data_IF_909603017713
#
_entry.id   IF_909603017713
#
_cell.length_a   1.000
_cell.length_b   1.000
_cell.length_c   1.000
_cell.angle_alpha   90.00
_cell.angle_beta   90.00
_cell.angle_gamma   90.00
#
_symmetry.space_group_name_H-M   'P 1'
#
loop_
_entity.id
_entity.type
_entity.pdbx_description
1 polymer ?
#
# COMPACT_ATOMS: atom_id res chain seq x y z
N UNK A 1 9.87 9.37 -73.71
CA UNK A 1 10.60 8.16 -72.62
C UNK A 1 10.53 8.71 -71.54
N UNK A 2 9.54 8.72 -70.98
CA UNK A 2 9.76 8.93 -69.51
C UNK A 2 9.01 7.75 -68.52
N UNK A 3 9.43 7.31 -67.17
CA UNK A 3 8.83 6.60 -66.96
C UNK A 3 8.20 6.51 -65.83
N UNK A 4 7.65 5.50 -65.90
CA UNK A 4 6.10 5.26 -64.68
C UNK A 4 7.01 5.03 -62.99
N UNK A 5 7.12 5.70 -62.21
CA UNK A 5 7.35 5.11 -60.85
C UNK A 5 6.69 5.34 -59.79
N UNK A 6 5.98 3.77 -59.62
CA UNK A 6 5.05 3.75 -58.83
C UNK A 6 5.79 3.68 -57.25
N UNK A 7 5.57 4.54 -56.29
CA UNK A 7 6.05 4.42 -55.03
C UNK A 7 5.45 3.51 -54.17
N UNK A 8 5.19 2.48 -54.25
CA UNK A 8 4.53 1.41 -53.01
C UNK A 8 4.97 2.47 -51.71
N UNK A 9 4.20 2.87 -50.75
CA UNK A 9 4.05 2.94 -49.53
C UNK A 9 4.03 1.67 -48.61
N UNK A 10 5.18 0.96 -48.48
CA UNK A 10 5.07 0.03 -47.60
C UNK A 10 4.44 0.36 -45.68
N UNK A 11 3.29 0.28 -45.62
CA UNK A 11 2.72 0.49 -44.15
C UNK A 11 3.86 -0.28 -43.72
N UNK A 12 4.35 0.45 -42.42
CA UNK A 12 5.13 -0.54 -41.62
C UNK A 12 4.06 -0.34 -40.42
N UNK A 13 3.21 -1.47 -40.99
CA UNK A 13 1.64 -2.17 -39.80
C UNK A 13 3.06 -2.27 -38.72
N UNK A 14 3.43 -1.53 -37.16
CA UNK A 14 3.78 -2.13 -36.10
C UNK A 14 3.04 -3.07 -35.40
N UNK A 15 3.66 -4.41 -35.63
CA UNK A 15 2.88 -5.39 -34.86
C UNK A 15 3.38 -5.43 -33.57
N UNK A 16 2.57 -4.25 -32.65
CA UNK A 16 2.90 -4.21 -30.99
C UNK A 16 2.53 -6.17 -30.82
N UNK A 17 3.70 -6.64 -30.29
CA UNK A 17 3.68 -8.30 -29.99
C UNK A 17 2.96 -7.58 -28.67
N UNK A 18 1.67 -7.51 -28.88
CA UNK A 18 0.95 -7.99 -27.36
C UNK A 18 1.13 -9.41 -26.58
N UNK A 19 2.75 -9.24 -25.46
CA UNK A 19 3.01 -10.35 -24.95
C UNK A 19 1.99 -10.80 -24.49
N UNK A 20 1.36 -12.33 -25.10
CA UNK A 20 0.21 -12.99 -24.28
C UNK A 20 1.03 -13.43 -23.20
N UNK A 21 0.91 -13.26 -22.41
CA UNK A 21 0.81 -13.66 -20.84
C UNK A 21 0.75 -15.43 -20.89
N UNK A 22 1.49 -16.12 -20.69
CA UNK A 22 1.16 -17.43 -20.66
C UNK A 22 1.05 -17.96 -19.33
N UNK A 23 0.16 -18.80 -19.15
CA UNK A 23 -0.60 -19.97 -18.37
C UNK A 23 1.13 -20.29 -17.87
N UNK A 24 1.59 -20.19 -15.84
CA UNK A 24 2.99 -20.59 -15.54
C UNK A 24 3.80 -19.52 -15.55
N UNK A 25 3.26 -17.83 -16.24
CA UNK A 25 4.19 -16.69 -16.03
C UNK A 25 4.53 -16.36 -14.73
N UNK A 26 5.71 -15.92 -13.95
CA UNK A 26 5.69 -15.13 -12.75
C UNK A 26 6.52 -14.11 -12.78
N UNK A 27 5.80 -13.05 -11.74
CA UNK A 27 6.42 -11.92 -11.33
C UNK A 27 6.93 -12.07 -9.92
N UNK A 28 7.70 -11.29 -9.99
CA UNK A 28 7.83 -10.73 -7.73
C UNK A 28 7.53 -9.51 -7.92
N UNK A 29 7.40 -8.97 -6.92
CA UNK A 29 7.13 -7.32 -6.58
C UNK A 29 6.47 -7.48 -5.24
N UNK A 30 6.04 -5.88 -5.37
CA UNK A 30 5.27 -5.45 -3.98
C UNK A 30 3.59 -5.71 -4.51
N UNK A 31 2.82 -6.40 -3.52
CA UNK A 31 1.60 -6.06 -3.47
C UNK A 31 0.90 -5.16 -2.49
N UNK A 32 -0.09 -4.25 -2.83
CA UNK A 32 -1.18 -3.47 -1.62
C UNK A 32 -2.27 -4.54 -1.51
N UNK A 33 -2.78 -3.82 -0.93
CA UNK A 33 -4.69 -4.23 -1.13
C UNK A 33 -5.69 -2.82 -1.03
N UNK A 34 -6.60 -2.92 -1.53
CA UNK A 34 -7.59 -1.83 -1.51
C UNK A 34 -7.89 -1.19 -0.57
N UNK A 35 -8.31 -0.09 0.10
CA UNK A 35 -8.77 0.40 1.30
C UNK A 35 -10.11 0.15 1.05
N UNK A 36 -10.74 0.48 2.41
CA UNK A 36 -12.12 -0.29 3.34
C UNK A 36 -13.13 0.55 2.42
N UNK A 37 -12.78 2.27 1.90
CA UNK A 37 -13.72 2.87 0.97
C UNK A 37 -14.27 2.69 -0.60
N UNK A 38 -13.58 1.86 -0.77
CA UNK A 38 -13.50 1.37 -2.26
C UNK A 38 -14.71 0.31 -2.28
N UNK A 39 -15.18 -0.14 -0.71
CA UNK A 39 -16.23 -1.42 -0.95
C UNK A 39 -17.48 -0.91 -1.68
N UNK A 40 -17.81 -1.69 -2.42
CA UNK A 40 -19.10 -1.00 -3.29
C UNK A 40 -18.94 -0.26 -4.36
N UNK A 41 -17.58 0.14 -4.47
CA UNK A 41 -17.68 0.78 -6.01
C UNK A 41 -17.60 -0.15 -7.34
N UNK A 42 -17.60 0.52 -8.51
CA UNK A 42 -16.98 -0.27 -9.67
C UNK A 42 -15.70 0.16 -10.27
N UNK A 43 -15.21 -0.96 -10.71
CA UNK A 43 -14.25 -1.07 -10.94
C UNK A 43 -13.98 -0.85 -12.81
N UNK A 44 -12.92 -1.15 -12.86
CA UNK A 44 -12.37 -0.30 -14.24
C UNK A 44 -12.61 -1.40 -15.47
N UNK A 45 -13.46 -3.06 -14.91
CA UNK A 45 -13.85 -3.67 -15.80
C UNK A 45 -15.70 -4.08 -15.25
N UNK A 46 -16.43 -2.88 -15.02
CA UNK A 46 -17.54 -2.20 -14.91
C UNK A 46 -18.22 -3.40 -13.61
N UNK A 47 -16.85 -4.50 -12.99
CA UNK A 47 -17.67 -5.13 -11.81
C UNK A 47 -17.80 -4.85 -10.36
N UNK A 48 -18.57 -4.70 -9.56
CA UNK A 48 -18.43 -3.78 -7.92
C UNK A 48 -17.54 -5.05 -7.51
N UNK A 49 -16.67 -4.27 -6.33
CA UNK A 49 -15.69 -4.45 -5.66
C UNK A 49 -16.33 -4.89 -4.50
N UNK A 50 -16.27 -6.00 -3.84
CA UNK A 50 -16.53 -6.48 -2.97
C UNK A 50 -15.34 -6.63 -1.72
N UNK A 51 -14.89 -6.16 -0.73
CA UNK A 51 -13.34 -6.52 0.11
C UNK A 51 -13.47 -8.29 0.86
N UNK A 52 -14.80 -8.21 0.83
CA UNK A 52 -14.69 -10.06 1.27
C UNK A 52 -14.12 -11.10 -0.03
N UNK A 53 -14.06 -10.41 -1.10
CA UNK A 53 -14.51 -11.76 -2.39
C UNK A 53 -12.55 -11.84 -2.30
N UNK A 54 -12.37 -13.21 -3.21
CA UNK A 54 -10.81 -13.12 -3.72
C UNK A 54 -10.42 -12.48 -5.23
N UNK A 55 -10.39 -11.21 -5.22
CA UNK A 55 -10.56 -10.23 -6.47
C UNK A 55 -8.97 -9.49 -6.11
N UNK A 56 -8.80 -9.09 -7.46
CA UNK A 56 -6.96 -8.32 -7.56
C UNK A 56 -7.53 -7.19 -8.49
N UNK A 57 -6.49 -6.26 -8.87
CA UNK A 57 -6.04 -5.45 -9.78
C UNK A 57 -4.86 -6.17 -10.65
N UNK A 58 -4.31 -6.01 -11.56
CA UNK A 58 -3.38 -6.25 -11.98
C UNK A 58 -3.17 -5.42 -13.43
N UNK A 59 -1.77 -5.10 -13.67
CA UNK A 59 -1.97 -3.62 -14.77
C UNK A 59 -1.52 -4.61 -16.32
N UNK A 60 -1.26 -6.02 -16.27
CA UNK A 60 -1.08 -6.43 -17.43
C UNK A 60 -1.81 -7.89 -17.78
N UNK A 61 -2.34 -8.25 -16.52
CA UNK A 61 -3.09 -9.09 -17.03
C UNK A 61 -4.42 -9.48 -17.49
N UNK A 62 -5.34 -10.25 -18.39
CA UNK A 62 -6.78 -9.87 -18.78
C UNK A 62 -7.03 -10.34 -18.18
N UNK A 63 -8.66 -9.25 -18.04
CA UNK A 63 -9.75 -9.26 -16.98
C UNK A 63 -10.12 -10.80 -16.48
N UNK A 64 -10.74 -12.02 -15.77
CA UNK A 64 -11.11 -13.30 -15.19
C UNK A 64 -9.80 -13.91 -15.22
N UNK A 65 -8.55 -13.45 -15.36
CA UNK A 65 -7.39 -14.17 -15.05
C UNK A 65 -7.41 -14.46 -13.57
N UNK A 66 -6.74 -15.76 -13.41
CA UNK A 66 -6.62 -16.05 -11.85
C UNK A 66 -5.09 -16.41 -11.88
N UNK A 67 -4.73 -15.78 -10.70
CA UNK A 67 -3.24 -15.65 -10.15
C UNK A 67 -3.35 -15.79 -8.83
N UNK A 68 -2.21 -17.00 -8.57
CA UNK A 68 -1.47 -17.73 -7.49
C UNK A 68 -0.53 -16.71 -6.76
N UNK A 69 -0.91 -15.60 -5.60
CA UNK A 69 -0.11 -14.22 -5.40
C UNK A 69 0.70 -15.11 -3.62
N UNK A 70 2.18 -15.35 -3.74
CA UNK A 70 2.87 -15.94 -2.82
C UNK A 70 2.93 -14.86 -2.05
N UNK A 71 3.18 -14.55 -0.43
CA UNK A 71 3.52 -13.34 0.36
C UNK A 71 4.53 -14.12 0.58
N UNK A 72 6.09 -13.52 0.09
CA UNK A 72 7.41 -14.29 0.35
C UNK A 72 7.94 -13.73 1.99
N UNK A 73 7.44 -13.63 2.93
CA UNK A 73 7.84 -13.30 3.98
C UNK A 73 7.39 -14.32 4.79
N UNK A 74 6.31 -15.21 4.59
CA UNK A 74 5.54 -16.54 5.46
C UNK A 74 5.71 -17.43 4.40
N UNK A 75 5.34 -17.45 3.15
CA UNK A 75 5.25 -18.28 2.40
C UNK A 75 3.60 -18.74 2.51
N UNK A 76 2.83 -18.15 2.71
CA UNK A 76 1.48 -18.42 2.60
C UNK A 76 0.79 -17.90 1.27
N UNK A 77 -0.06 -18.35 0.30
CA UNK A 77 -0.64 -18.15 -1.00
C UNK A 77 -2.28 -18.28 -0.66
N UNK A 78 -2.55 -17.81 -1.53
CA UNK A 78 -4.01 -17.08 -1.94
C UNK A 78 -3.85 -16.92 -3.32
N UNK A 79 -5.65 -17.54 -4.15
CA UNK A 79 -5.58 -17.43 -5.17
C UNK A 79 -6.53 -16.67 -5.65
N UNK A 80 -6.15 -15.70 -6.55
CA UNK A 80 -7.29 -14.30 -6.55
C UNK A 80 -7.59 -14.41 -8.02
N UNK A 81 -8.88 -13.39 -8.14
CA UNK A 81 -9.49 -13.36 -9.97
C UNK A 81 -8.74 -11.88 -9.97
N UNK A 82 -8.48 -11.79 -11.38
CA UNK A 82 -8.08 -10.17 -11.76
C UNK A 82 -9.60 -9.48 -12.17
N UNK A 83 -10.20 -8.63 -11.78
CA UNK A 83 -11.39 -8.07 -11.86
C UNK A 83 -11.35 -6.22 -11.87
N UNK A 84 -10.04 -6.00 -12.04
CA UNK A 84 -9.49 -4.08 -12.19
C UNK A 84 -8.30 -3.92 -12.69
N UNK A 85 -8.45 -2.82 -13.44
CA UNK A 85 -7.03 -2.70 -13.83
C UNK A 85 -5.88 -1.61 -12.81
N UNK A 86 -4.70 -1.83 -12.83
CA UNK A 86 -3.79 -1.19 -12.20
C UNK A 86 -3.32 -2.55 -11.62
N UNK A 87 -2.39 -2.49 -10.55
CA UNK A 87 -1.59 -0.64 -9.72
C UNK A 87 -0.94 -0.09 -10.93
N UNK A 88 -0.87 1.00 -11.07
CA UNK A 88 -0.21 2.04 -12.02
C UNK A 88 0.96 2.35 -11.20
N UNK A 89 1.71 1.90 -10.26
CA UNK A 89 2.52 2.49 -9.27
C UNK A 89 3.61 1.47 -9.66
N UNK A 90 5.27 2.09 -9.89
CA UNK A 90 6.02 1.22 -10.36
C UNK A 90 6.29 0.56 -9.12
N UNK A 91 6.68 -0.53 -9.46
CA UNK A 91 6.64 -1.95 -8.14
C UNK A 91 6.41 -2.41 -7.87
N UNK A 92 4.89 -2.03 -7.66
CA UNK A 92 3.79 -2.52 -7.20
C UNK A 92 3.19 -3.38 -8.54
N UNK A 93 3.41 -4.93 -8.13
CA UNK A 93 2.89 -5.70 -9.07
C UNK A 93 1.13 -6.61 -9.04
N UNK A 94 0.84 -6.09 -8.08
CA UNK A 94 -0.94 -6.01 -7.55
C UNK A 94 -1.35 -5.51 -6.59
N UNK A 95 -2.80 -5.42 -6.68
CA UNK A 95 -3.51 -4.84 -5.37
C UNK A 95 -4.78 -6.01 -5.62
N UNK A 96 -4.38 -6.42 -3.86
CA UNK A 96 -5.76 -7.79 -3.64
C UNK A 96 -6.66 -6.99 -3.07
N UNK A 97 -7.85 -7.98 -2.91
CA UNK A 97 -9.15 -7.58 -2.11
C UNK A 97 -8.82 -7.61 -0.34
N UNK A 98 -9.57 -6.75 0.61
CA UNK A 98 -9.27 -6.92 2.03
C UNK A 98 -8.98 -8.82 2.35
N UNK A 99 -10.14 -9.03 2.06
CA UNK A 99 -9.59 -10.59 2.57
C UNK A 99 -8.47 -11.20 2.03
N UNK A 100 -8.15 -11.38 0.73
CA UNK A 100 -6.82 -11.75 0.54
C UNK A 100 -5.91 -11.41 0.84
N UNK A 101 -5.38 -9.82 1.13
CA UNK A 101 -4.61 -9.29 2.55
C UNK A 101 -4.44 -10.37 3.63
N UNK A 102 -5.57 -10.55 4.12
CA UNK A 102 -5.76 -11.37 5.46
C UNK A 102 -5.23 -12.75 5.53
N UNK A 103 -5.53 -13.10 4.18
CA UNK A 103 -5.49 -14.62 3.91
C UNK A 103 -3.77 -14.86 3.68
N UNK A 104 -3.37 -13.96 2.83
CA UNK A 104 -1.65 -13.34 2.75
C UNK A 104 -0.89 -13.31 4.09
N UNK A 105 -1.64 -13.12 4.86
CA UNK A 105 -0.83 -12.56 6.39
C UNK A 105 -0.03 -10.92 5.97
N UNK A 106 -1.11 -10.16 5.75
CA UNK A 106 -0.07 -8.36 5.87
C UNK A 106 0.10 -8.29 7.35
N UNK A 107 -0.58 -8.94 7.78
CA UNK A 107 -0.59 -8.55 9.86
C UNK A 107 -0.78 -6.68 9.86
N UNK A 108 -0.31 -5.98 9.62
CA UNK A 108 -0.73 -4.88 9.62
C UNK A 108 0.36 -3.57 8.69
N UNK A 109 0.74 -4.78 7.91
CA UNK A 109 1.81 -4.04 7.05
C UNK A 109 0.38 -3.38 5.41
N UNK A 110 0.33 -2.40 4.92
CA UNK A 110 -0.42 -1.80 4.00
C UNK A 110 0.49 -2.62 2.60
N UNK A 111 1.58 -2.97 2.33
CA UNK A 111 2.23 -3.35 1.05
C UNK A 111 3.01 -4.89 1.95
N UNK A 112 3.21 -5.80 1.20
CA UNK A 112 4.14 -6.87 0.95
C UNK A 112 4.88 -7.29 -0.07
N UNK A 113 5.89 -8.11 0.11
CA UNK A 113 6.47 -8.72 -0.79
C UNK A 113 5.45 -10.00 -1.45
N UNK A 114 6.02 -10.48 -2.45
CA UNK A 114 4.93 -11.50 -3.06
C UNK A 114 5.78 -12.13 -4.94
N UNK A 115 5.11 -13.22 -4.93
CA UNK A 115 5.35 -13.64 -5.67
C UNK A 115 4.23 -13.92 -6.61
N UNK A 116 3.87 -13.41 -7.85
CA UNK A 116 2.54 -14.05 -8.81
C UNK A 116 2.97 -15.53 -9.63
N UNK A 117 2.22 -16.00 -9.64
CA UNK A 117 2.07 -17.03 -10.49
C UNK A 117 0.81 -17.07 -11.12
N UNK A 118 0.90 -17.16 -12.76
CA UNK A 118 -0.62 -16.89 -13.60
C UNK A 118 -1.11 -18.71 -13.87
N UNK A 119 -2.37 -18.71 -13.25
CA UNK A 119 -2.63 -19.96 -13.21
C UNK A 119 -3.76 -20.12 -14.70
N UNK A 120 -4.35 -19.02 -15.01
CA UNK A 120 -5.40 -19.58 -15.84
C UNK A 120 -5.55 -17.70 -16.30
N UNK A 121 -5.83 -17.77 -17.73
CA UNK A 121 -6.45 -16.39 -18.54
C UNK A 121 -7.28 -17.18 -19.30
N UNK A 122 -8.77 -16.24 -19.21
CA UNK A 122 -9.94 -16.50 -20.27
C UNK A 122 -9.56 -17.09 -21.74
N UNK A 123 -8.23 -16.81 -22.33
CA UNK A 123 -8.32 -17.43 -23.61
C UNK A 123 -6.97 -19.13 -23.15
N UNK A 124 -6.59 -19.21 -21.71
CA UNK A 124 -5.52 -20.01 -21.70
C UNK A 124 -5.99 -20.94 -20.34
N UNK A 125 -6.79 -22.02 -20.33
CA UNK A 125 -7.36 -22.74 -18.64
C UNK A 125 -5.99 -22.82 -18.28
N UNK A 126 -6.50 -23.77 -17.09
CA UNK A 126 -5.43 -24.05 -16.07
C UNK A 126 -4.83 -25.25 -16.24
N UNK A 127 -3.60 -25.18 -16.73
CA UNK A 127 -2.63 -26.89 -17.25
C UNK A 127 -2.96 -27.49 -15.93
N UNK A 128 -3.66 -28.65 -16.10
CA UNK A 128 -3.29 -29.92 -15.28
C UNK A 128 -2.31 -30.32 -15.31
N UNK A 129 -1.21 -29.92 -14.02
CA UNK A 129 0.07 -30.12 -13.58
C UNK A 129 -0.67 -30.89 -12.78
N UNK A 130 -0.81 -32.63 -13.43
CA UNK A 130 -0.84 -33.63 -12.74
C UNK A 130 0.51 -33.87 -11.68
N UNK A 131 0.39 -33.52 -10.51
CA UNK A 131 1.73 -33.76 -9.43
C UNK A 131 1.89 -35.04 -9.69
N UNK A 132 3.32 -35.10 -10.39
CA UNK A 132 3.69 -36.18 -10.39
C UNK A 132 4.41 -36.07 -8.88
N UNK A 133 4.30 -37.24 -7.89
CA UNK A 133 4.82 -36.96 -6.79
C UNK A 133 6.38 -36.64 -6.76
N UNK A 134 6.90 -35.31 -6.41
CA UNK A 134 8.22 -35.66 -6.03
C UNK A 134 8.44 -36.75 -5.07
N UNK A 135 10.23 -37.20 -5.32
CA UNK A 135 10.45 -38.15 -5.15
C UNK A 135 10.37 -38.19 -3.29
N UNK A 136 9.78 -39.23 -3.24
CA UNK A 136 9.94 -39.58 -1.22
C UNK A 136 11.53 -39.60 -1.16
N UNK A 137 12.33 -38.94 -0.58
CA UNK A 137 13.12 -39.37 0.53
C UNK A 137 12.94 -40.50 1.42
N UNK A 138 13.61 -41.62 1.26
CA UNK A 138 13.58 -42.59 2.11
C UNK A 138 13.46 -42.31 3.28
N UNK A 139 12.03 -42.59 3.99
CA UNK A 139 12.43 -42.72 5.88
C UNK A 139 12.61 -44.11 6.01
N UNK A 140 13.54 -44.44 7.16
CA UNK A 140 14.51 -45.45 7.59
C UNK A 140 12.97 -46.13 8.68
N UNK A 141 12.69 -47.55 8.61
CA UNK A 141 11.58 -48.47 9.05
C UNK A 141 12.11 -48.79 10.16
N UNK A 142 11.25 -48.10 11.25
CA UNK A 142 10.70 -48.91 12.76
C UNK A 142 9.27 -49.14 13.05
N UNK A 143 9.11 -50.49 12.75
CA UNK A 143 8.65 -51.92 13.44
C UNK A 143 7.27 -51.07 13.93
N UNK A 144 6.11 -51.42 13.36
CA UNK A 144 5.46 -51.90 13.69
C UNK A 144 4.80 -53.26 15.15
N UNK A 145 3.80 -52.20 16.04
CA UNK A 145 3.48 -53.40 17.47
C UNK A 145 2.12 -52.51 17.78
N UNK A 146 1.56 -53.91 17.80
CA UNK A 146 -0.16 -53.91 17.58
C UNK A 146 -0.97 -53.21 19.08
N UNK A 147 -2.16 -52.87 18.99
CA UNK A 147 -3.71 -52.98 20.13
C UNK A 147 -3.35 -52.19 21.30
N UNK A 148 -5.31 -51.65 20.73
CA UNK A 148 -5.28 -51.10 21.92
C UNK A 148 -6.45 -52.13 22.54
N UNK A 149 -6.99 -51.92 24.04
CA UNK A 149 -8.20 -51.13 24.05
C UNK A 149 -8.04 -50.56 25.41
N UNK A 150 -8.95 -49.40 25.91
CA UNK A 150 -9.95 -48.57 26.69
C UNK A 150 -10.73 -49.81 27.82
N UNK A 151 -10.57 -49.86 28.90
CA UNK A 151 -11.86 -48.76 29.27
C UNK A 151 -11.70 -48.09 30.44
N UNK A 152 -12.28 -46.31 30.80
CA UNK A 152 -13.07 -46.57 31.94
C UNK A 152 -12.97 -45.33 32.27
N UNK A 153 -13.90 -44.18 32.29
CA UNK A 153 -14.92 -43.20 33.39
C UNK A 153 -14.49 -43.02 34.85
N UNK A 154 -14.85 -41.71 34.85
CA UNK A 154 -15.58 -41.23 35.93
C UNK A 154 -15.55 -39.59 36.11
N UNK A 155 -16.91 -38.37 35.44
CA UNK A 155 -17.04 -37.99 36.13
C UNK A 155 -17.02 -36.61 36.88
N UNK A 156 -17.56 -35.59 36.25
CA UNK A 156 -18.26 -34.05 36.48
C UNK A 156 -19.48 -34.34 37.81
N UNK A 157 -20.10 -33.30 38.11
CA UNK A 157 -19.99 -31.59 38.06
C UNK A 157 -20.00 -30.92 39.28
N UNK A 158 -20.04 -29.73 38.85
CA UNK A 158 -20.62 -28.34 39.64
C UNK A 158 -19.82 -26.64 38.49
N UNK A 159 -21.72 -26.14 38.28
CA UNK A 159 -21.91 -24.61 37.80
C UNK A 159 -22.22 -23.99 39.24
N UNK A 160 -22.85 -23.22 39.00
CA UNK A 160 -22.09 -21.73 39.12
C UNK A 160 -22.31 -20.56 40.48
N UNK A 161 -21.74 -19.30 40.08
CA UNK A 161 -21.96 -18.51 40.62
C UNK A 161 -21.85 -16.70 40.40
N UNK A 162 -22.83 -16.72 39.76
CA UNK A 162 -23.63 -15.46 40.10
C UNK A 162 -23.38 -14.44 41.29
N UNK A 163 -23.10 -13.26 41.84
CA UNK A 163 -23.29 -12.66 42.77
C UNK A 163 -23.65 -11.02 42.23
N UNK A 164 -24.93 -10.70 42.32
CA UNK A 164 -24.82 -8.71 42.07
C UNK A 164 -25.62 -8.91 43.18
N UNK A 165 -25.37 -7.23 43.67
CA UNK A 165 -25.96 -6.83 44.69
C UNK A 165 -25.22 -5.34 44.93
N UNK A 166 -25.94 -3.50 44.20
CA UNK A 166 -26.99 -3.15 44.46
C UNK A 166 -26.55 -2.36 45.59
N UNK A 167 -26.36 -0.67 45.54
CA UNK A 167 -27.14 0.42 46.29
C UNK A 167 -27.11 1.62 45.69
N UNK A 168 -28.25 1.80 44.50
CA UNK A 168 -28.93 2.56 44.97
C UNK A 168 -28.41 4.41 45.62
N UNK A 169 -28.08 5.62 45.37
CA UNK A 169 -29.42 6.55 44.02
C UNK A 169 -29.49 7.72 44.25
N UNK A 170 -29.88 8.13 42.95
CA UNK A 170 -30.59 9.75 42.96
C UNK A 170 -29.24 10.92 43.56
N UNK A 171 -29.58 11.55 41.87
CA UNK A 171 -30.52 13.05 42.69
C UNK A 171 -29.39 14.28 41.74
N UNK A 172 -29.63 14.43 40.98
CA UNK A 172 -29.88 16.00 39.90
C UNK A 172 -31.03 16.75 40.87
N UNK A 173 -30.71 18.43 40.72
CA UNK A 173 -30.87 18.94 39.48
C UNK A 173 -30.39 20.22 39.60
N UNK A 174 -29.69 20.81 38.45
CA UNK A 174 -29.75 22.10 38.33
C UNK A 174 -31.13 22.78 38.58
N UNK A 175 -31.42 24.72 38.55
CA UNK A 175 -30.93 25.49 37.59
C UNK A 175 -30.41 27.02 37.92
N UNK A 176 -29.94 27.61 37.18
CA UNK A 176 -29.89 29.18 36.37
C UNK A 176 -29.64 30.21 37.59
N UNK A 177 -29.14 31.55 37.12
CA UNK A 177 -28.97 32.25 36.08
C UNK A 177 -28.18 33.58 36.08
N UNK A 178 -27.64 33.61 34.77
CA UNK A 178 -27.65 35.50 34.39
C UNK A 178 -26.96 36.35 34.52
N UNK A 179 -25.13 36.56 33.47
CA UNK A 179 -25.62 37.88 32.75
C UNK A 179 -24.52 37.71 31.52
N UNK A 180 -25.54 37.82 30.45
CA UNK A 180 -25.64 39.21 29.42
C UNK A 180 -24.65 40.06 29.89
N UNK A 181 -24.34 40.97 28.58
CA UNK A 181 -24.70 41.30 27.17
C UNK A 181 -23.03 41.71 25.98
N UNK A 182 -22.56 40.85 25.49
CA UNK A 182 -23.40 42.24 24.14
C UNK A 182 -22.60 41.01 22.48
N UNK A 183 -23.38 41.36 21.73
CA UNK A 183 -23.37 40.83 20.40
C UNK A 183 -23.50 42.13 19.45
N UNK A 184 -23.05 42.50 18.74
CA UNK A 184 -22.67 43.44 17.55
C UNK A 184 -22.33 42.69 16.20
N UNK A 185 -22.91 42.47 15.04
CA UNK A 185 -22.09 41.78 14.52
C UNK A 185 -21.45 42.93 12.66
N UNK A 186 -20.69 42.39 11.96
CA UNK A 186 -19.98 43.20 11.22
C UNK A 186 -19.04 42.45 10.37
N UNK A 187 -18.78 42.25 9.08
CA UNK A 187 -19.48 41.95 7.54
C UNK A 187 -19.05 41.12 6.71
N UNK A 188 -19.22 40.47 5.75
CA UNK A 188 -18.93 39.99 4.55
C UNK A 188 -17.76 40.83 4.07
N UNK A 189 -17.03 40.31 3.21
CA UNK A 189 -16.26 41.08 1.93
C UNK A 189 -17.18 40.63 0.83
N UNK A 190 -17.71 41.83 0.38
CA UNK A 190 -18.52 42.07 -0.77
C UNK A 190 -17.69 42.48 -1.86
N UNK A 191 -17.84 41.62 -3.00
CA UNK A 191 -17.47 41.81 -4.36
C UNK A 191 -17.22 43.12 -4.44
N UNK A 192 -16.01 43.41 -4.80
CA UNK A 192 -16.05 45.36 -5.24
C UNK A 192 -15.10 45.03 -6.63
N UNK A 193 -15.88 45.45 -7.85
CA UNK A 193 -15.67 45.85 -9.26
C UNK A 193 -14.11 46.23 -9.38
N UNK A 194 -12.95 46.18 -9.84
CA UNK A 194 -12.17 47.20 -9.79
C UNK A 194 -11.83 47.58 -11.29
N UNK A 195 -12.23 48.90 -11.94
CA UNK A 195 -12.08 49.27 -12.75
C UNK A 195 -10.83 49.93 -13.29
N UNK A 196 -9.70 48.85 -13.72
CA UNK A 196 -8.79 49.09 -13.81
C UNK A 196 -8.28 49.65 -15.20
N UNK A 197 -8.12 50.64 -15.21
CA UNK A 197 -7.80 51.85 -16.34
C UNK A 197 -6.54 51.31 -17.40
N UNK A 198 -6.91 50.99 -18.70
CA UNK A 198 -5.75 50.32 -19.44
C UNK A 198 -4.65 51.19 -19.82
N UNK A 199 -4.12 51.26 -19.53
CA UNK A 199 -2.47 51.91 -20.08
C UNK A 199 -2.21 50.75 -20.60
N UNK A 200 -1.71 50.47 -22.70
CA UNK A 200 -1.22 50.25 -22.71
C UNK A 200 0.47 50.54 -22.84
N UNK A 201 0.94 49.76 -21.93
CA UNK A 201 2.42 49.68 -22.19
C UNK A 201 2.16 48.27 -22.79
N UNK A 202 3.07 48.47 -23.92
CA UNK A 202 3.74 47.32 -25.02
C UNK A 202 4.65 46.00 -24.60
N UNK A 203 3.87 45.01 -24.04
CA UNK A 203 4.49 43.94 -23.94
C UNK A 203 5.23 43.26 -25.08
N UNK A 204 6.31 43.49 -25.43
CA UNK A 204 7.46 42.82 -25.96
C UNK A 204 7.14 41.45 -26.03
N UNK A 205 6.56 41.00 -26.99
CA UNK A 205 5.85 39.43 -27.18
C UNK A 205 7.18 38.52 -26.29
N UNK A 206 7.42 38.18 -25.15
CA UNK A 206 8.21 37.47 -24.59
C UNK A 206 7.61 35.80 -24.97
N UNK A 207 8.38 35.07 -25.42
CA UNK A 207 7.79 33.54 -25.61
C UNK A 207 7.61 33.35 -24.73
N UNK A 208 6.37 32.22 -25.22
CA UNK A 208 5.66 31.78 -23.47
C UNK A 208 6.69 30.75 -23.03
N UNK A 209 6.79 30.94 -21.63
CA UNK A 209 7.93 29.97 -20.55
C UNK A 209 7.60 28.52 -20.99
N UNK A 210 7.96 27.95 -21.56
CA UNK A 210 7.24 26.29 -21.98
C UNK A 210 7.69 25.47 -20.94
N UNK A 211 7.14 25.71 -19.77
CA UNK A 211 7.25 24.38 -18.70
C UNK A 211 7.48 23.21 -19.17
N UNK A 212 7.99 22.18 -18.77
CA UNK A 212 7.54 20.43 -19.80
C UNK A 212 6.60 20.14 -18.41
N UNK A 213 5.60 19.76 -18.63
CA UNK A 213 4.59 19.61 -17.93
C UNK A 213 5.05 18.35 -16.85
N UNK A 214 4.59 18.72 -15.41
CA UNK A 214 5.42 17.69 -14.59
C UNK A 214 4.26 16.32 -14.97
N UNK A 215 5.06 15.51 -15.46
CA UNK A 215 4.78 13.93 -15.68
C UNK A 215 4.71 13.36 -13.92
N UNK A 216 3.26 12.88 -13.97
CA UNK A 216 2.61 11.86 -12.77
C UNK A 216 3.74 11.09 -12.26
N UNK A 217 4.03 11.40 -11.26
CA UNK A 217 4.34 10.22 -10.29
C UNK A 217 6.30 9.98 -10.72
N UNK A 218 7.16 10.48 -10.34
CA UNK A 218 8.90 10.12 -11.09
C UNK A 218 8.91 9.24 -10.19
N UNK A 219 9.16 8.36 -10.28
CA UNK A 219 9.55 6.82 -9.11
C UNK A 219 10.59 7.52 -8.06
N UNK A 220 10.17 7.30 -6.53
CA UNK A 220 11.01 7.50 -5.84
C UNK A 220 12.49 6.67 -5.95
N UNK A 221 13.87 7.22 -5.47
CA UNK A 221 15.22 6.70 -5.19
C UNK A 221 14.47 5.02 -5.29
N UNK A 222 14.77 3.73 -6.12
CA UNK A 222 15.26 2.49 -5.42
C UNK A 222 16.89 2.54 -5.36
N UNK A 223 17.35 1.72 -4.42
CA UNK A 223 18.80 1.23 -4.53
C UNK A 223 19.48 2.69 -4.41
N UNK A 224 20.94 2.40 -3.79
CA UNK A 224 22.15 3.06 -3.15
C UNK A 224 22.43 4.16 -4.56
N UNK A 225 21.52 4.63 -5.30
CA UNK A 225 22.23 5.71 -6.35
C UNK A 225 21.64 7.30 -5.66
N UNK A 226 21.67 8.01 -4.68
CA UNK A 226 21.77 9.29 -4.00
C UNK A 226 23.33 9.98 -4.36
N UNK A 227 23.05 10.34 -4.99
CA UNK A 227 24.58 11.06 -5.96
C UNK A 227 24.38 12.79 -6.11
N UNK A 228 25.71 12.81 -6.58
CA UNK A 228 25.45 14.70 -6.88
C UNK A 228 24.39 14.54 -8.33
N UNK A 229 23.84 15.75 -8.44
CA UNK A 229 22.86 15.98 -9.61
C UNK A 229 21.54 16.64 -9.08
N UNK A 230 20.40 17.00 -9.64
CA UNK A 230 19.01 17.17 -10.18
C UNK A 230 18.00 16.60 -9.15
N UNK A 231 17.47 16.84 -8.15
CA UNK A 231 16.21 16.05 -7.68
C UNK A 231 15.01 17.05 -7.12
N UNK A 232 14.35 16.73 -7.73
CA UNK A 232 12.37 16.93 -7.37
C UNK A 232 12.59 16.77 -5.82
N UNK A 233 11.90 17.57 -5.12
CA UNK A 233 11.56 17.25 -3.69
C UNK A 233 9.98 17.63 -3.50
N UNK A 234 9.02 16.72 -3.01
CA UNK A 234 7.68 17.18 -2.90
C UNK A 234 7.73 17.11 -1.10
N UNK A 235 7.16 18.19 -0.16
CA UNK A 235 7.07 18.13 0.90
C UNK A 235 5.25 18.00 1.45
N UNK A 236 5.12 16.98 1.94
CA UNK A 236 3.81 16.60 2.04
C UNK A 236 3.69 16.80 3.57
N UNK A 237 2.61 17.08 4.18
CA UNK A 237 2.09 16.99 5.98
C UNK A 237 2.17 15.09 5.30
N UNK A 238 2.31 14.51 7.05
CA UNK A 238 1.96 13.37 7.31
C UNK A 238 0.54 13.25 7.42
N UNK A 239 0.53 11.93 7.12
CA UNK A 239 -1.14 11.44 6.93
C UNK A 239 -1.19 11.34 8.45
N UNK A 240 -3.03 11.52 9.09
CA UNK A 240 -3.00 11.72 10.32
C UNK A 240 -2.14 10.71 11.05
N UNK A 241 -1.77 10.12 12.39
CA UNK A 241 -0.90 9.37 13.42
C UNK A 241 -0.13 10.25 14.69
N UNK A 242 0.31 9.53 15.82
CA UNK A 242 0.36 10.10 16.70
C UNK A 242 2.04 9.56 16.77
N UNK A 243 2.33 8.46 16.43
CA UNK A 243 3.48 8.15 16.67
C UNK A 243 4.61 7.71 15.45
N UNK A 244 6.07 7.83 15.73
CA UNK A 244 6.46 6.84 14.71
C UNK A 244 7.74 6.33 15.63
N UNK A 245 8.48 5.73 14.75
CA UNK A 245 9.97 5.00 15.04
C UNK A 245 11.01 5.56 14.62
N UNK A 246 11.24 6.47 14.97
CA UNK A 246 12.85 7.61 14.97
C UNK A 246 13.92 6.22 14.61
N UNK A 247 14.76 6.23 12.98
CA UNK A 247 15.69 5.67 12.62
C UNK A 247 17.05 6.22 12.90
N UNK A 248 17.45 7.23 12.79
CA UNK A 248 18.49 8.32 12.70
C UNK A 248 18.43 9.56 13.01
N UNK A 249 19.07 10.30 13.24
CA UNK A 249 19.31 11.67 13.47
C UNK A 249 20.59 12.49 12.62
N UNK A 250 20.76 13.29 11.78
CA UNK A 250 21.59 13.86 11.14
C UNK A 250 21.65 15.43 11.66
N UNK A 251 22.91 15.90 11.37
CA UNK A 251 22.90 17.44 11.70
C UNK A 251 23.07 17.77 10.16
N UNK A 252 22.88 17.61 9.15
CA UNK A 252 22.95 17.81 7.76
C UNK A 252 22.12 17.64 7.39
N UNK A 253 21.68 17.69 5.81
CA UNK A 253 20.31 17.38 5.28
C UNK A 253 20.89 16.82 4.16
N UNK A 254 21.99 16.56 3.61
CA UNK A 254 22.61 15.89 2.61
C UNK A 254 22.34 14.07 3.05
N UNK A 255 23.26 14.11 4.62
CA UNK A 255 23.35 12.83 5.50
C UNK A 255 21.62 12.28 5.45
N UNK A 256 20.82 13.23 5.88
CA UNK A 256 19.36 12.92 6.09
C UNK A 256 19.03 12.17 4.72
N UNK A 257 19.46 12.60 3.48
CA UNK A 257 18.56 12.35 1.92
C UNK A 257 19.33 11.08 1.76
N UNK A 258 20.39 10.99 2.43
CA UNK A 258 20.80 9.47 1.41
C UNK A 258 20.58 8.59 2.95
N UNK A 259 20.00 8.58 4.17
CA UNK A 259 19.29 7.92 4.58
C UNK A 259 18.14 7.27 4.27
N UNK A 260 17.44 8.48 3.71
CA UNK A 260 15.74 7.95 3.51
C UNK A 260 16.35 7.31 1.93
N UNK A 261 17.35 7.71 0.64
CA UNK A 261 17.22 6.87 -0.24
C UNK A 261 17.82 5.12 -0.05
N UNK A 262 18.47 4.92 1.19
CA UNK A 262 19.04 3.86 1.43
C UNK A 262 17.89 3.19 2.08
N UNK A 263 16.45 3.85 2.75
CA UNK A 263 15.66 3.00 3.17
C UNK A 263 14.56 3.07 2.36
N UNK A 264 14.20 3.76 1.00
CA UNK A 264 13.66 4.09 -0.04
C UNK A 264 13.83 2.66 -0.90
N UNK A 265 15.33 2.33 -0.90
CA UNK A 265 15.94 0.83 -1.52
C UNK A 265 15.63 0.07 -0.67
N UNK A 266 15.46 -0.27 0.61
CA UNK A 266 15.02 -1.40 1.40
C UNK A 266 13.64 -1.02 1.33
N UNK A 267 12.74 -0.30 0.27
CA UNK A 267 10.99 -0.84 0.08
C UNK A 267 10.79 0.28 0.97
N UNK A 268 11.27 1.03 2.05
CA UNK A 268 9.82 2.13 2.74
C UNK A 268 9.76 2.87 2.33
N UNK A 269 8.32 2.92 2.30
CA UNK A 269 7.55 4.34 2.03
C UNK A 269 7.34 6.09 2.82
N UNK A 270 6.69 4.98 4.04
CA UNK A 270 6.68 6.02 4.55
C UNK A 270 7.63 6.36 5.89
N UNK A 271 8.55 7.03 4.89
CA UNK A 271 9.63 8.05 5.54
C UNK A 271 9.13 9.41 5.75
N UNK A 272 9.29 9.78 7.30
CA UNK A 272 8.89 11.25 7.38
C UNK A 272 10.69 11.83 8.32
N UNK A 273 10.14 13.39 7.42
CA UNK A 273 11.69 13.68 7.92
C UNK A 273 11.28 15.14 9.37
N UNK A 274 11.66 15.09 10.34
CA UNK A 274 11.19 16.05 11.44
C UNK A 274 12.54 16.96 11.74
N UNK A 275 12.36 17.97 11.42
CA UNK A 275 13.74 19.26 11.51
C UNK A 275 13.31 20.00 12.61
N UNK A 276 13.84 19.93 12.95
CA UNK A 276 14.03 20.62 14.55
C UNK A 276 15.14 21.23 15.02
N UNK A 277 15.51 22.54 15.26
CA UNK A 277 16.81 23.35 14.77
C UNK A 277 17.31 23.32 14.08
N UNK A 278 19.21 22.65 14.19
CA UNK A 278 19.73 22.18 12.65
C UNK A 278 19.54 20.78 12.43
N UNK A 279 18.90 20.25 13.13
CA UNK A 279 19.05 18.53 13.33
C UNK A 279 17.72 17.83 12.58
N UNK A 280 17.70 16.54 11.45
CA UNK A 280 17.19 15.97 10.61
C UNK A 280 16.63 14.56 11.68
N UNK A 281 15.62 14.28 11.82
CA UNK A 281 15.47 13.23 12.28
C UNK A 281 14.16 12.56 11.50
N UNK A 282 15.02 11.26 10.78
CA UNK A 282 14.24 10.21 9.56
C UNK A 282 13.74 9.26 10.65
N UNK A 283 12.06 9.22 10.49
CA UNK A 283 11.59 8.52 11.15
C UNK A 283 10.06 7.74 10.15
N UNK A 284 10.14 6.26 10.78
CA UNK A 284 9.39 5.65 10.55
C UNK A 284 7.73 5.29 10.40
N UNK A 285 6.10 6.00 10.09
CA UNK A 285 5.34 5.90 10.12
C UNK A 285 4.35 7.03 9.17
N UNK A 286 3.61 7.64 9.73
CA UNK A 286 2.94 7.52 10.81
C UNK A 286 2.29 6.15 11.58
N UNK A 287 2.03 6.02 12.65
CA UNK A 287 0.99 5.04 13.39
C UNK A 287 0.45 5.99 14.57
N UNK A 288 -0.99 5.19 14.79
CA UNK A 288 -2.22 5.72 15.42
C UNK A 288 -1.65 5.41 16.76
N UNK A 289 -1.11 4.63 17.62
CA UNK A 289 -0.72 4.05 18.90
C UNK A 289 0.81 4.24 18.96
N UNK A 290 1.21 4.03 20.47
CA UNK A 290 2.89 4.09 21.06
C UNK A 290 2.86 2.88 20.57
N UNK A 291 2.06 1.33 20.96
CA UNK A 291 2.71 -0.03 20.94
C UNK A 291 2.50 -0.57 19.64
N UNK A 292 2.04 0.26 18.33
CA UNK A 292 1.98 0.13 16.98
C UNK A 292 3.65 0.13 16.44
N UNK A 293 3.66 1.34 17.19
CA UNK A 293 5.29 2.68 16.43
C UNK A 293 6.18 1.24 17.16
N UNK A 294 6.28 0.88 18.57
CA UNK A 294 6.27 0.22 19.33
C UNK A 294 6.93 -1.37 19.15
N UNK A 295 6.08 -1.84 18.50
CA UNK A 295 5.82 -2.99 17.79
C UNK A 295 6.95 -3.77 16.71
N UNK A 296 6.39 -2.20 16.11
CA UNK A 296 7.33 -1.90 14.60
C UNK A 296 8.95 -1.72 14.54
N UNK A 297 9.12 -0.91 15.51
CA UNK A 297 10.68 -0.78 16.33
C UNK A 297 11.13 -2.00 16.53
N UNK A 298 10.51 -3.27 16.96
CA UNK A 298 11.24 -4.49 17.70
C UNK A 298 11.16 -5.51 16.38
N UNK A 299 10.32 -5.31 15.38
CA UNK A 299 10.28 -5.82 14.16
C UNK A 299 11.18 -5.57 13.34
N UNK A 300 11.77 -3.99 13.18
CA UNK A 300 12.96 -3.38 12.37
C UNK A 300 14.33 -4.16 13.12
N UNK A 301 14.40 -4.08 14.31
CA UNK A 301 15.71 -4.97 14.88
C UNK A 301 15.48 -6.38 14.76
N UNK A 302 14.46 -7.21 14.45
CA UNK A 302 14.76 -8.35 14.72
C UNK A 302 15.26 -9.29 12.70
N UNK A 303 14.29 -8.09 12.02
CA UNK A 303 14.80 -8.64 10.91
C UNK A 303 15.33 -7.96 9.46
N UNK A 304 15.61 -6.38 9.60
CA UNK A 304 16.88 -5.49 9.20
C UNK A 304 17.78 -4.81 10.26
N UNK A 305 17.83 -5.87 11.28
CA UNK A 305 18.79 -5.47 12.10
C UNK A 305 19.21 -4.12 12.16
N UNK A 306 17.70 -3.21 12.17
CA UNK A 306 18.10 -1.73 12.26
C UNK A 306 17.30 -1.32 13.78
N UNK A 307 18.10 -0.59 14.22
CA UNK A 307 17.67 -0.09 15.48
C UNK A 307 16.64 1.09 15.38
N UNK A 308 15.77 1.01 16.12
CA UNK A 308 14.79 2.03 16.09
C UNK A 308 13.78 2.21 17.45
N UNK A 309 13.43 4.03 18.18
CA UNK A 309 12.26 3.85 18.98
C UNK A 309 11.48 4.58 18.59
N UNK A 310 10.25 4.83 19.41
CA UNK A 310 9.04 5.39 19.72
C UNK A 310 9.56 6.59 19.78
N UNK A 311 8.77 7.54 19.04
CA UNK A 311 8.55 8.80 19.14
C UNK A 311 7.01 9.41 19.04
N UNK A 312 7.04 10.24 19.95
CA UNK A 312 5.67 11.60 19.57
C UNK A 312 5.95 11.96 18.01
N UNK A 313 4.51 12.84 17.13
CA UNK A 313 4.55 13.15 15.93
C UNK A 313 4.32 14.70 16.24
N UNK A 314 3.82 15.30 17.47
CA UNK A 314 3.46 16.37 17.77
C UNK A 314 4.50 17.11 18.21
#
# INVERSE_FOLDING_TARGET
MLRTLLLCTLASFGLTLLSAQTVGHTQTGIASYYSDEFDGSTTAYKEIYNKEDLVAAHSLYPHNSRVRVTNLANNRDVTVRIIDEGPWIEGRIIEVSRRAAELLGFGRSSTIRVKLELISTPDQPARNVSRTPAAADPQPNTRRANEAPEPSRNQAPATPRTNTTTRTADREPAPTTQDRVVSTPQPAPSNRATTTTTTKEVIEDREPVRFVPAQDQTPLLTGGKFTDGVYKIELRRPASGNYGVQVASYSDVTSAMQEIAKLQAKWFDNILVRKIGGVYKVILGPFDDQASAGNYAKDLKKRYKMAGFTVELQ
#
